data_IF_770452167410
#
_entry.id   IF_770452167410
#
_cell.length_a   1.000
_cell.length_b   1.000
_cell.length_c   1.000
_cell.angle_alpha   90.00
_cell.angle_beta   90.00
_cell.angle_gamma   90.00
#
_symmetry.space_group_name_H-M   'P 1'
#
loop_
_entity.id
_entity.type
_entity.pdbx_description
1 polymer ?
#
# COMPACT_ATOMS: atom_id res chain seq x y z
N UNK A 1 -4.62 7.41 -11.86
CA UNK A 1 -6.08 7.18 -11.70
C UNK A 1 -5.39 7.03 -10.00
N UNK A 2 -6.27 7.55 -9.45
CA UNK A 2 -6.04 7.15 -7.94
C UNK A 2 -5.75 5.53 -7.25
N UNK A 3 -5.13 5.64 -6.39
CA UNK A 3 -5.31 4.20 -5.46
C UNK A 3 -6.44 3.92 -4.79
N UNK A 4 -7.09 2.86 -4.41
CA UNK A 4 -8.65 2.49 -3.36
C UNK A 4 -8.01 3.02 -2.13
N UNK A 5 -6.62 2.94 -1.57
CA UNK A 5 -6.15 2.52 -0.46
C UNK A 5 -5.80 3.97 0.28
N UNK A 6 -5.49 5.34 -0.62
CA UNK A 6 -6.11 6.57 0.01
C UNK A 6 -7.16 6.54 0.40
N UNK A 7 -8.04 6.16 1.67
CA UNK A 7 -9.13 6.35 2.46
C UNK A 7 -10.01 7.46 2.02
N UNK A 8 -9.32 8.88 2.02
CA UNK A 8 -10.15 9.75 1.84
C UNK A 8 -10.10 10.12 0.27
N UNK A 9 -9.74 9.54 -0.47
CA UNK A 9 -9.64 9.46 -2.21
C UNK A 9 -11.31 8.48 -2.23
N UNK A 10 -10.45 7.42 -1.65
CA UNK A 10 -11.70 6.38 -1.57
C UNK A 10 -13.51 6.88 -1.07
N UNK A 11 -13.17 7.51 0.19
CA UNK A 11 -14.63 8.48 0.60
C UNK A 11 -15.15 9.27 -0.56
N UNK A 12 -14.34 10.36 -0.71
CA UNK A 12 -14.95 10.88 -2.16
C UNK A 12 -15.68 10.69 -3.34
N UNK A 13 -14.79 9.41 -3.56
CA UNK A 13 -15.18 8.61 -4.77
C UNK A 13 -16.39 7.96 -4.70
N UNK A 14 -16.89 7.14 -3.05
CA UNK A 14 -17.95 6.76 -2.76
C UNK A 14 -19.26 7.50 -2.78
N UNK A 15 -19.09 9.40 -2.30
CA UNK A 15 -19.86 9.96 -2.64
C UNK A 15 -20.04 10.83 -3.65
N UNK A 16 -19.35 10.85 -4.84
CA UNK A 16 -19.95 10.82 -6.41
C UNK A 16 -20.10 9.55 -6.80
N UNK A 17 -20.31 8.94 -6.38
CA UNK A 17 -21.08 7.95 -7.22
C UNK A 17 -22.64 7.72 -6.52
N UNK A 18 -22.71 8.46 -5.12
CA UNK A 18 -23.80 8.30 -4.13
C UNK A 18 -23.68 7.21 -3.05
N UNK A 19 -23.00 6.33 -3.46
CA UNK A 19 -22.45 5.24 -2.16
C UNK A 19 -22.52 5.56 -0.94
N UNK A 20 -22.90 4.86 0.55
CA UNK A 20 -22.63 5.60 1.85
C UNK A 20 -21.31 4.97 1.90
N UNK A 21 -20.76 5.99 2.77
CA UNK A 21 -19.25 6.00 3.30
C UNK A 21 -19.14 4.64 3.80
N UNK A 22 -20.13 4.21 4.85
CA UNK A 22 -20.39 2.80 5.67
C UNK A 22 -19.47 1.65 4.64
N UNK A 23 -19.81 1.74 3.35
CA UNK A 23 -18.98 0.80 2.29
C UNK A 23 -17.61 0.94 2.34
N UNK A 24 -16.96 1.93 2.72
CA UNK A 24 -15.56 1.98 2.57
C UNK A 24 -15.14 0.92 3.21
N UNK A 25 -14.62 0.69 4.47
CA UNK A 25 -13.83 -0.40 5.21
C UNK A 25 -14.63 -1.97 4.58
N UNK A 26 -16.19 -2.19 4.75
CA UNK A 26 -15.92 -3.65 3.80
C UNK A 26 -15.16 -3.93 2.53
N UNK A 27 -15.81 -2.78 1.94
CA UNK A 27 -14.55 -2.46 0.44
C UNK A 27 -13.22 -3.05 0.31
N UNK A 28 -12.75 -1.54 1.14
CA UNK A 28 -11.08 -2.05 1.32
C UNK A 28 -11.07 -3.48 1.72
N UNK A 29 -11.30 -4.18 2.83
CA UNK A 29 -11.64 -5.62 3.53
C UNK A 29 -11.38 -6.83 2.50
N UNK A 30 -12.33 -6.53 1.74
CA UNK A 30 -12.82 -7.96 0.35
C UNK A 30 -11.72 -7.42 -0.02
N UNK A 31 -10.92 -6.34 -1.06
CA UNK A 31 -10.46 -6.45 -1.70
C UNK A 31 -8.79 -6.45 -1.10
N UNK A 32 -8.35 -6.38 -0.12
CA UNK A 32 -7.43 -6.47 0.10
C UNK A 32 -7.43 -8.22 0.28
N UNK A 33 -8.17 -8.49 1.12
CA UNK A 33 -8.03 -10.56 0.99
C UNK A 33 -7.36 -10.76 -0.46
N UNK A 34 -8.34 -10.35 -1.45
CA UNK A 34 -8.15 -10.78 -3.35
C UNK A 34 -6.96 -10.18 -3.62
N UNK A 35 -6.96 -8.92 -3.42
CA UNK A 35 -5.16 -8.27 -3.36
C UNK A 35 -3.44 -9.13 -2.99
N UNK A 36 -3.73 -9.59 -1.51
CA UNK A 36 -2.96 -10.43 -1.37
C UNK A 36 -3.41 -11.56 -1.65
N UNK A 37 -3.92 -12.59 -1.90
CA UNK A 37 -4.19 -13.47 -2.36
C UNK A 37 -3.88 -13.63 -4.22
N UNK A 38 -4.02 -12.46 -4.60
CA UNK A 38 -3.46 -12.95 -6.47
C UNK A 38 -2.42 -12.70 -6.91
N UNK A 39 -2.04 -13.23 -7.89
CA UNK A 39 -0.94 -13.32 -8.38
C UNK A 39 -0.34 -11.98 -8.81
N UNK A 40 0.80 -11.17 -9.25
CA UNK A 40 1.54 -10.34 -9.43
C UNK A 40 0.21 -9.82 -10.87
N UNK A 41 -0.22 -8.93 -10.44
CA UNK A 41 -1.00 -8.37 -11.55
C UNK A 41 -1.30 -6.95 -11.19
N UNK A 42 -1.40 -5.48 -12.62
CA UNK A 42 -1.63 -4.25 -12.12
C UNK A 42 -3.06 -4.05 -12.29
N UNK A 43 -4.04 -4.98 -12.72
CA UNK A 43 -5.60 -4.52 -12.96
C UNK A 43 -6.50 -5.20 -12.02
N UNK A 44 -7.52 -4.76 -11.81
CA UNK A 44 -8.35 -5.30 -10.96
C UNK A 44 -9.06 -6.70 -11.46
N UNK A 45 -9.02 -6.91 -12.58
CA UNK A 45 -9.02 -8.58 -13.40
C UNK A 45 -8.01 -9.46 -12.90
N UNK A 46 -6.87 -8.75 -13.31
CA UNK A 46 -5.36 -9.46 -12.45
C UNK A 46 -5.79 -10.25 -11.37
N UNK A 47 -6.70 -9.70 -10.22
CA UNK A 47 -6.58 -9.69 -8.80
C UNK A 47 -8.29 -10.27 -8.60
N UNK A 48 -8.55 -10.74 -9.58
CA UNK A 48 -10.30 -11.39 -9.65
C UNK A 48 -11.12 -10.86 -9.12
N UNK A 49 -10.86 -9.21 -9.10
CA UNK A 49 -12.29 -8.42 -8.55
C UNK A 49 -13.18 -7.90 -9.63
N UNK A 50 -14.16 -8.66 -9.63
CA UNK A 50 -15.10 -8.04 -10.74
C UNK A 50 -16.69 -7.23 -10.46
N UNK A 51 -17.42 -6.94 -11.16
CA UNK A 51 -18.48 -6.27 -10.71
C UNK A 51 -19.26 -6.83 -9.82
N UNK A 52 -19.32 -8.34 -9.93
CA UNK A 52 -19.90 -9.60 -8.84
C UNK A 52 -18.99 -9.70 -7.69
N UNK A 53 -17.81 -9.45 -7.47
CA UNK A 53 -17.33 -9.25 -6.28
C UNK A 53 -17.93 -7.96 -5.98
N UNK A 54 -18.21 -7.10 -6.08
CA UNK A 54 -18.73 -5.77 -5.29
C UNK A 54 -20.27 -6.20 -5.14
N UNK A 55 -21.13 -6.55 -5.58
CA UNK A 55 -22.57 -7.61 -5.84
C UNK A 55 -22.39 -8.02 -4.24
N UNK A 56 -21.43 -9.18 -4.63
CA UNK A 56 -21.56 -9.87 -3.53
C UNK A 56 -21.14 -9.61 -2.15
N UNK A 57 -20.56 -8.63 -1.71
CA UNK A 57 -20.60 -7.56 -0.87
C UNK A 57 -21.33 -6.80 -0.02
N UNK A 58 -22.52 -6.67 -1.51
CA UNK A 58 -24.04 -5.72 -1.01
C UNK A 58 -24.13 -4.62 -1.65
N UNK A 59 -22.83 -4.36 -2.32
CA UNK A 59 -22.77 -2.68 -3.01
C UNK A 59 -23.97 -2.55 -4.15
N UNK A 60 -24.03 -1.94 -4.29
CA UNK A 60 -25.34 -1.42 -5.70
C UNK A 60 -24.30 -1.44 -6.97
N UNK A 61 -25.13 -1.86 -7.98
CA UNK A 61 -24.49 -2.00 -9.30
C UNK A 61 -23.37 -1.01 -9.89
N UNK A 62 -23.94 0.87 -9.79
CA UNK A 62 -22.74 1.56 -9.73
C UNK A 62 -21.74 1.61 -8.94
N UNK A 63 -21.55 0.75 -8.13
CA UNK A 63 -20.37 0.82 -7.71
C UNK A 63 -19.02 -0.12 -8.40
N UNK A 64 -19.04 -0.44 -9.69
CA UNK A 64 -18.51 -1.34 -10.49
C UNK A 64 -17.75 0.29 -11.10
N UNK A 65 -18.18 1.45 -10.76
CA UNK A 65 -17.43 2.35 -11.21
C UNK A 65 -16.25 2.75 -10.39
N UNK A 66 -15.83 2.13 -9.56
CA UNK A 66 -15.22 2.46 -8.38
C UNK A 66 -13.52 1.57 -8.92
N UNK A 67 -13.93 0.34 -9.89
CA UNK A 67 -13.17 -0.45 -10.32
C UNK A 67 -12.44 0.03 -11.90
N UNK A 68 -13.36 0.28 -12.58
CA UNK A 68 -13.12 1.43 -13.28
C UNK A 68 -12.19 2.68 -13.35
N UNK A 69 -12.30 3.33 -12.11
CA UNK A 69 -12.04 4.63 -11.77
C UNK A 69 -10.77 4.29 -10.70
N UNK A 70 -10.02 3.65 -10.43
CA UNK A 70 -9.24 3.01 -9.69
C UNK A 70 -8.17 1.54 -10.00
N UNK A 71 -7.31 1.62 -9.59
CA UNK A 71 -6.42 0.65 -9.66
C UNK A 71 -6.15 -0.25 -8.17
N UNK A 72 -5.59 -1.32 -8.40
CA UNK A 72 -5.00 -1.82 -6.55
C UNK A 72 -3.99 -1.91 -6.79
N UNK A 73 -2.87 -1.23 -7.42
CA UNK A 73 -1.77 -0.76 -7.19
C UNK A 73 -1.21 0.41 -7.82
N UNK A 74 -1.39 1.44 -7.26
CA UNK A 74 -0.51 2.81 -8.18
C UNK A 74 1.23 2.84 -8.22
N UNK A 75 1.51 2.12 -7.00
CA UNK A 75 3.22 1.94 -7.00
C UNK A 75 3.56 0.73 -7.46
N UNK A 76 4.03 0.93 -8.54
CA UNK A 76 4.61 0.01 -9.06
C UNK A 76 6.23 -0.73 -8.30
N UNK A 77 6.45 -2.14 -8.57
CA UNK A 77 7.27 -2.50 -8.14
C UNK A 77 8.53 -3.23 -9.18
N UNK A 78 9.82 -2.08 -9.12
CA UNK A 78 10.55 -1.58 -10.21
C UNK A 78 12.10 -2.99 -9.62
N UNK A 79 12.21 -3.43 -8.27
CA UNK A 79 13.01 -3.98 -8.13
C UNK A 79 12.54 -4.52 -6.73
N UNK A 80 13.05 -6.17 -6.70
CA UNK A 80 12.74 -6.83 -5.36
C UNK A 80 14.06 -7.95 -5.04
N UNK A 81 15.66 -7.30 -4.00
CA UNK A 81 16.25 -7.90 -3.91
C UNK A 81 16.16 -8.52 -2.59
N UNK A 82 16.61 -9.98 -2.41
CA UNK A 82 16.52 -10.34 -0.88
C UNK A 82 18.10 -11.05 -0.78
N UNK A 83 17.97 -10.75 0.46
CA UNK A 83 19.50 -10.79 1.44
C UNK A 83 19.83 -12.41 1.21
N UNK A 84 21.35 -13.00 1.03
CA UNK A 84 21.62 -14.27 0.76
C UNK A 84 21.24 -15.12 2.12
N UNK A 85 21.12 -14.80 3.50
CA UNK A 85 20.09 -15.94 4.15
C UNK A 85 19.07 -15.50 3.70
N UNK A 86 18.12 -15.25 3.24
CA UNK A 86 16.91 -15.09 3.01
C UNK A 86 16.39 -14.00 4.24
N UNK A 87 16.79 -13.77 5.31
CA UNK A 87 15.91 -13.22 6.24
C UNK A 87 15.62 -11.23 5.98
N UNK A 88 16.34 -10.95 4.86
CA UNK A 88 15.51 -9.54 4.48
C UNK A 88 15.58 -9.48 3.17
N UNK A 89 14.39 -8.34 2.63
CA UNK A 89 14.06 -8.29 1.25
C UNK A 89 13.86 -7.12 1.05
N UNK A 90 14.82 -6.29 0.41
CA UNK A 90 14.68 -4.44 -0.04
C UNK A 90 13.71 -4.63 -1.32
N UNK A 91 12.47 -3.95 -0.94
CA UNK A 91 11.79 -3.50 -2.50
C UNK A 91 12.14 -1.96 -2.99
N UNK A 92 12.00 -1.75 -3.97
CA UNK A 92 12.12 -0.49 -4.55
C UNK A 92 10.85 -0.45 -5.52
N UNK A 93 9.69 0.73 -5.27
CA UNK A 93 8.53 0.98 -5.36
C UNK A 93 8.92 2.73 -6.43
N UNK A 94 8.74 2.18 -7.54
CA UNK A 94 8.09 3.47 -8.25
C UNK A 94 6.68 4.12 -8.38
N UNK A 95 6.41 5.46 -7.69
CA UNK A 95 5.78 5.99 -7.75
C UNK A 95 4.84 6.48 -8.78
N UNK A 96 3.79 7.14 -8.76
CA UNK A 96 2.72 7.35 -9.71
C UNK A 96 3.07 8.95 -10.61
N UNK A 97 4.17 9.51 -9.90
CA UNK A 97 5.32 10.36 -10.17
C UNK A 97 6.61 9.93 -11.06
N UNK A 98 6.67 9.29 -10.76
CA UNK A 98 8.14 8.42 -11.01
C UNK A 98 9.10 9.06 -10.33
N UNK A 99 9.03 8.99 -9.15
CA UNK A 99 10.17 8.85 -7.81
C UNK A 99 9.88 7.50 -7.43
N UNK A 100 10.94 7.34 -6.82
CA UNK A 100 11.42 6.26 -5.72
C UNK A 100 11.42 5.89 -4.66
N UNK A 101 10.92 5.07 -3.44
CA UNK A 101 10.45 4.73 -2.47
C UNK A 101 11.06 3.68 -1.80
N UNK A 102 11.91 3.31 -1.17
CA UNK A 102 11.76 1.92 -0.58
C UNK A 102 11.43 1.22 0.94
N UNK A 103 11.29 -0.17 0.52
CA UNK A 103 10.55 -0.52 1.74
C UNK A 103 11.34 -2.09 1.97
N UNK A 104 11.30 -2.54 3.13
CA UNK A 104 12.05 -3.73 3.73
C UNK A 104 11.47 -4.51 4.49
N UNK A 105 11.30 -5.34 3.81
CA UNK A 105 10.61 -6.78 4.86
C UNK A 105 12.00 -7.66 5.57
N UNK A 106 11.70 -7.71 6.68
CA UNK A 106 12.41 -8.41 7.29
C UNK A 106 11.96 -9.41 8.23
N UNK A 107 12.12 -10.46 8.39
CA UNK A 107 11.93 -11.94 8.97
C UNK A 107 12.70 -12.63 9.77
N UNK A 108 11.64 -12.53 11.01
CA UNK A 108 12.28 -13.35 12.62
C UNK A 108 11.97 -14.56 12.65
N UNK A 109 12.68 -15.53 13.96
CA UNK A 109 11.50 -16.29 13.90
C UNK A 109 10.40 -16.86 14.51
N UNK A 110 9.27 -15.53 14.72
CA UNK A 110 8.40 -14.94 15.48
C UNK A 110 7.48 -14.44 14.63
N UNK A 111 8.14 -13.05 13.89
CA UNK A 111 7.05 -12.46 12.80
C UNK A 111 8.44 -12.31 11.82
N UNK A 112 6.85 -11.05 11.03
CA UNK A 112 7.56 -10.89 9.90
C UNK A 112 7.25 -9.37 10.20
N UNK A 113 8.19 -7.97 9.71
CA UNK A 113 8.29 -6.82 9.81
C UNK A 113 8.19 -5.82 8.48
N UNK A 114 7.84 -5.42 8.49
CA UNK A 114 8.11 -4.31 7.05
C UNK A 114 7.94 -2.88 7.60
N UNK A 115 9.44 -2.34 7.28
CA UNK A 115 9.66 -1.03 7.15
C UNK A 115 9.10 -0.42 5.83
N UNK A 116 8.57 0.76 6.11
CA UNK A 116 7.70 1.75 5.44
C UNK A 116 8.06 2.99 5.29
N UNK A 117 8.61 3.33 4.07
CA UNK A 117 8.81 4.72 3.90
C UNK A 117 7.45 5.52 3.52
N UNK A 118 7.55 6.96 4.18
CA UNK A 118 6.36 8.13 4.42
C UNK A 118 6.66 9.30 3.81
N UNK A 119 8.12 9.45 3.05
CA UNK A 119 8.25 10.72 1.83
C UNK A 119 9.11 10.12 1.03
N UNK A 120 9.40 11.45 -0.01
CA UNK A 120 10.11 11.06 -0.86
C UNK A 120 11.83 12.22 -0.51
N UNK A 121 12.62 11.54 -0.16
CA UNK A 121 13.72 12.16 0.46
C UNK A 121 13.41 12.52 2.22
N UNK A 122 14.08 13.44 3.02
CA UNK A 122 13.76 13.33 4.44
C UNK A 122 14.52 14.94 4.80
N UNK A 123 13.37 15.58 5.34
CA UNK A 123 13.76 17.62 5.35
C UNK A 123 14.59 17.17 6.82
N UNK A 124 14.84 16.31 7.74
CA UNK A 124 15.68 16.59 9.16
C UNK A 124 16.89 17.04 8.62
N UNK A 125 17.43 16.19 7.18
CA UNK A 125 18.97 16.69 6.96
C UNK A 125 20.14 16.06 7.95
N UNK A 126 19.48 14.97 8.54
CA UNK A 126 20.79 14.16 9.32
C UNK A 126 21.75 13.76 8.66
N UNK A 127 22.80 14.11 9.24
CA UNK A 127 23.94 14.06 8.24
C UNK A 127 24.74 12.38 7.89
N UNK A 128 24.00 11.56 9.07
CA UNK A 128 24.74 10.33 9.10
C UNK A 128 23.41 9.49 8.38
N UNK A 129 22.37 9.84 8.01
CA UNK A 129 21.58 9.48 7.04
C UNK A 129 21.35 9.70 5.66
N UNK A 130 21.83 8.58 4.56
CA UNK A 130 21.41 8.86 2.79
C UNK A 130 20.19 9.87 2.36
N UNK A 131 19.25 8.91 3.53
CA UNK A 131 18.06 9.84 3.14
C UNK A 131 17.36 11.36 3.28
N UNK A 132 18.73 11.71 4.28
CA UNK A 132 18.60 13.16 5.15
C UNK A 132 19.92 13.52 4.23
N UNK A 133 20.38 13.31 3.31
CA UNK A 133 21.11 13.62 2.14
C UNK A 133 20.46 14.29 1.08
N UNK A 134 19.44 13.65 0.43
CA UNK A 134 18.76 13.54 -1.09
C UNK A 134 17.95 14.85 -0.61
N UNK A 135 17.37 15.28 -2.06
CA UNK A 135 16.70 16.24 -2.03
C UNK A 135 14.80 16.03 -1.49
N UNK A 136 14.54 17.20 -1.49
CA UNK A 136 13.15 16.73 -0.51
C UNK A 136 12.10 17.06 -1.53
N UNK A 137 11.44 15.65 -1.94
CA UNK A 137 10.17 16.09 -3.01
C UNK A 137 9.25 16.20 -2.76
N UNK A 138 8.96 15.53 -1.57
CA UNK A 138 7.25 15.86 -0.86
C UNK A 138 6.87 13.93 0.00
N UNK A 139 5.75 14.45 0.61
CA UNK A 139 4.91 13.44 1.32
C UNK A 139 4.58 12.40 0.73
N UNK A 140 4.46 11.48 1.26
CA UNK A 140 3.44 9.88 0.35
C UNK A 140 1.89 10.31 0.90
N UNK A 141 0.91 9.91 -0.52
CA UNK A 141 0.01 9.75 0.15
C UNK A 141 -0.30 8.76 0.65
N UNK A 142 -1.51 8.36 1.44
CA UNK A 142 -1.89 7.54 2.59
C UNK A 142 -2.18 5.98 1.52
N UNK A 143 -2.37 6.08 0.29
CA UNK A 143 -2.31 4.93 -0.77
C UNK A 143 -0.74 4.50 -0.93
N UNK A 144 -0.19 4.95 -1.58
CA UNK A 144 1.49 5.30 -1.43
C UNK A 144 2.15 4.03 -0.37
N UNK A 145 1.84 4.42 0.94
CA UNK A 145 2.37 4.04 1.91
C UNK A 145 1.14 2.94 2.15
N UNK A 146 0.27 2.79 1.98
CA UNK A 146 -0.57 1.24 2.50
C UNK A 146 -0.04 0.40 1.38
N UNK A 147 -0.16 0.37 -0.13
CA UNK A 147 0.27 -0.13 -1.37
C UNK A 147 1.86 -1.06 -0.59
N UNK A 148 2.41 -0.27 -0.15
CA UNK A 148 4.19 -0.95 0.21
C UNK A 148 3.67 -2.00 1.53
N UNK A 149 2.78 -1.67 2.10
CA UNK A 149 2.62 -3.32 3.07
C UNK A 149 1.67 -4.18 2.25
N UNK A 150 0.80 -3.63 1.32
CA UNK A 150 0.03 -4.75 0.63
C UNK A 150 1.07 -5.30 -0.57
N UNK A 151 2.26 -5.25 -0.69
CA UNK A 151 2.95 -5.05 -2.31
C UNK A 151 4.09 -6.85 -0.98
N UNK A 152 4.08 -6.19 0.04
CA UNK A 152 5.10 -7.14 1.33
C UNK A 152 3.92 -8.43 1.49
N UNK A 153 3.26 -8.24 1.92
CA UNK A 153 2.13 -9.22 1.93
C UNK A 153 1.70 -10.24 0.79
N UNK A 154 1.83 -9.70 -0.42
CA UNK A 154 1.64 -10.61 -1.68
C UNK A 154 2.63 -11.42 -1.45
N UNK A 155 3.55 -10.60 -1.54
CA UNK A 155 5.12 -11.18 -1.45
C UNK A 155 5.36 -12.41 -0.65
N UNK A 156 5.45 -11.81 0.33
CA UNK A 156 5.19 -13.06 1.90
C UNK A 156 4.43 -14.33 1.20
N UNK A 157 3.32 -14.35 0.62
CA UNK A 157 2.10 -15.12 0.42
C UNK A 157 2.44 -15.97 -0.51
N UNK A 158 2.88 -15.23 -1.70
CA UNK A 158 3.02 -15.99 -3.42
C UNK A 158 4.10 -17.21 -2.59
N UNK A 159 5.47 -16.31 -2.11
CA UNK A 159 6.64 -17.51 -1.21
C UNK A 159 5.93 -18.63 -0.32
N UNK A 160 4.36 -18.81 0.10
CA UNK A 160 4.22 -19.52 1.00
C UNK A 160 4.96 -19.29 2.02
N UNK A 161 5.34 -18.02 2.85
CA UNK A 161 6.14 -17.41 4.13
C UNK A 161 4.87 -16.93 4.66
N UNK A 162 5.67 -16.73 6.53
CA UNK A 162 4.33 -16.10 7.37
C UNK A 162 4.54 -14.34 6.62
N UNK A 163 2.86 -14.31 6.95
CA UNK A 163 2.35 -12.85 7.00
C UNK A 163 2.99 -11.68 8.04
N UNK A 164 3.25 -10.69 7.25
CA UNK A 164 3.65 -9.50 7.87
C UNK A 164 2.14 -8.95 8.48
N UNK A 165 2.83 -8.86 10.01
CA UNK A 165 2.24 -8.33 11.12
C UNK A 165 2.57 -7.21 11.80
N UNK A 166 4.01 -6.51 11.56
CA UNK A 166 4.50 -5.36 12.19
C UNK A 166 4.68 -4.47 10.81
N UNK A 167 4.40 -3.44 11.03
CA UNK A 167 5.42 -2.25 10.68
C UNK A 167 5.73 -1.18 11.22
N UNK A 168 7.59 -0.34 10.55
CA UNK A 168 7.35 0.12 11.43
C UNK A 168 8.16 1.45 10.50
N UNK A 169 8.11 2.46 10.64
CA UNK A 169 8.13 3.98 9.84
C UNK A 169 9.62 4.23 10.40
N UNK A 170 10.16 3.39 9.39
CA UNK A 170 11.81 3.56 9.47
C UNK A 170 12.41 3.55 8.36
N UNK A 171 11.71 3.83 6.74
CA UNK A 171 12.07 3.79 5.80
C UNK A 171 12.19 5.58 5.40
N UNK A 172 12.25 6.24 4.21
CA UNK A 172 12.49 7.48 3.73
C UNK A 172 12.04 8.34 4.21
N UNK A 173 11.99 9.44 4.72
CA UNK A 173 10.85 10.31 5.60
C UNK A 173 10.93 10.25 6.91
N UNK A 174 10.35 11.17 7.32
CA UNK A 174 9.83 12.01 8.74
C UNK A 174 8.35 11.57 8.89
N UNK A 175 8.47 9.99 9.50
CA UNK A 175 6.79 10.05 9.16
C UNK A 175 5.94 11.18 10.10
N UNK A 176 6.47 11.85 11.30
CA UNK A 176 5.55 12.88 12.42
C UNK A 176 5.30 13.85 11.25
N UNK A 177 6.12 14.17 10.52
CA UNK A 177 6.07 15.93 9.46
C UNK A 177 4.84 14.92 8.32
N UNK A 178 4.53 13.74 8.25
CA UNK A 178 3.21 13.58 7.20
C UNK A 178 2.51 12.21 8.01
N UNK A 179 1.99 13.11 9.17
CA UNK A 179 0.93 12.29 10.23
C UNK A 179 -0.36 11.76 9.69
N UNK A 180 -0.78 12.64 8.92
CA UNK A 180 -2.16 12.31 8.49
C UNK A 180 -2.26 11.21 7.74
N UNK A 181 -1.17 11.12 7.00
CA UNK A 181 -1.50 10.17 5.52
C UNK A 181 -1.87 8.53 6.06
N UNK A 182 -0.43 8.56 7.51
CA UNK A 182 -0.36 6.94 7.86
C UNK A 182 -1.76 6.80 9.10
N UNK A 183 -1.81 8.16 9.53
CA UNK A 183 -2.91 7.76 10.51
C UNK A 183 -4.24 7.02 9.95
N UNK A 184 -4.63 8.11 8.77
CA UNK A 184 -5.99 7.67 8.31
C UNK A 184 -6.64 6.44 7.52
N UNK A 185 -5.72 5.55 7.77
CA UNK A 185 -5.98 3.91 7.39
C UNK A 185 -4.69 2.55 8.18
N UNK A 186 -4.19 3.16 8.44
CA UNK A 186 -3.11 1.79 9.16
C UNK A 186 -3.59 1.12 10.37
N UNK A 187 -4.37 2.26 11.45
CA UNK A 187 -5.20 1.55 12.55
C UNK A 187 -6.78 0.55 12.14
N UNK A 188 -6.69 0.95 10.62
CA UNK A 188 -7.99 -0.22 10.26
C UNK A 188 -7.58 -1.36 9.33
N UNK A 189 -6.47 -1.30 8.60
CA UNK A 189 -5.78 -2.40 8.49
C UNK A 189 -5.86 -3.63 9.32
N UNK A 190 -6.97 -4.65 9.67
CA UNK A 190 -6.61 -5.35 10.06
C UNK A 190 -5.85 -6.68 8.68
N UNK A 191 -4.43 -6.60 8.74
CA UNK A 191 -4.07 -7.74 7.83
C UNK A 191 -3.55 -9.02 8.46
#
# INVERSE_FOLDING_TARGET
>A
LSTLWDYPALLRLLDSLDIKRSHAEPLLRALTAKVVQAPAGDTWGDVGVTEQTLVDLGLPKRAAEVLERSTPFGNKLATAVTSADGSTTKMVFELHDGHKVESVVMRHDDRTTICVSSQVGCQMGCTFCATGTMPVVGDLDAGEIVEQLLAAQRFESSANRPAVRNAVFMGMGEPLNNYEAWQTRFQHLRV
#
